data_IF_404388159887
#
_entry.id   IF_404388159887
#
_cell.length_a   1.000
_cell.length_b   1.000
_cell.length_c   1.000
_cell.angle_alpha   90.00
_cell.angle_beta   90.00
_cell.angle_gamma   90.00
#
_symmetry.space_group_name_H-M   'P 1'
#
loop_
_entity.id
_entity.type
_entity.pdbx_description
1 polymer ?
#
# COMPACT_ATOMS: atom_id res chain seq x y z
N UNK A 1 50.22 -15.36 14.37
CA UNK A 1 49.45 -14.27 14.14
C UNK A 1 48.22 -14.41 14.70
N UNK A 2 47.42 -14.02 14.93
CA UNK A 2 45.92 -14.31 15.57
C UNK A 2 44.98 -13.40 14.22
N UNK A 3 44.12 -14.06 13.86
CA UNK A 3 43.19 -13.61 13.02
C UNK A 3 42.07 -12.41 13.79
N UNK A 4 42.53 -11.10 13.67
CA UNK A 4 41.57 -9.99 14.30
C UNK A 4 40.28 -10.32 13.91
N UNK A 5 39.35 -9.99 15.49
CA UNK A 5 37.67 -9.55 15.53
C UNK A 5 37.10 -8.87 14.74
N UNK A 6 35.96 -8.99 13.86
CA UNK A 6 35.66 -7.95 13.27
C UNK A 6 35.51 -7.00 14.23
N UNK A 7 35.50 -5.89 13.73
CA UNK A 7 35.67 -3.89 13.87
C UNK A 7 33.88 -4.07 14.36
N UNK A 8 33.48 -3.79 15.51
CA UNK A 8 32.43 -3.70 15.34
C UNK A 8 32.18 -2.09 15.35
N UNK A 9 31.52 -1.32 14.19
CA UNK A 9 31.48 -0.11 13.85
C UNK A 9 29.88 0.69 14.43
N UNK A 10 30.48 2.01 15.17
CA UNK A 10 29.26 2.04 15.84
C UNK A 10 27.64 2.33 15.35
N UNK A 11 27.93 2.16 13.82
CA UNK A 11 26.70 2.21 13.11
C UNK A 11 25.75 0.78 13.48
N UNK A 12 26.48 -0.38 13.99
CA UNK A 12 25.94 -1.43 13.78
C UNK A 12 25.39 -1.52 15.47
N UNK A 13 26.01 -1.18 15.97
CA UNK A 13 25.61 -1.32 17.50
C UNK A 13 24.28 -0.31 17.82
N UNK A 14 24.23 0.82 17.21
CA UNK A 14 23.05 1.67 17.02
C UNK A 14 21.90 0.66 16.30
N UNK A 15 21.90 0.58 15.42
CA UNK A 15 21.44 -0.41 14.75
C UNK A 15 20.28 -1.55 15.41
N UNK A 16 21.38 -2.53 15.88
CA UNK A 16 21.28 -3.35 16.75
C UNK A 16 20.52 -2.80 18.10
N UNK A 17 20.87 -2.23 18.54
CA UNK A 17 19.63 -1.06 20.24
C UNK A 17 18.75 -0.94 19.17
N UNK A 18 18.33 -0.24 18.15
CA UNK A 18 16.66 0.09 17.63
C UNK A 18 15.80 -1.33 17.26
N UNK A 19 16.85 -2.36 16.68
CA UNK A 19 16.32 -3.90 16.51
C UNK A 19 15.59 -4.35 17.49
N UNK A 20 16.36 -4.03 18.40
CA UNK A 20 16.07 -4.83 20.19
C UNK A 20 14.88 -4.17 20.66
N UNK A 21 14.36 -2.84 20.57
CA UNK A 21 13.75 -2.11 21.31
C UNK A 21 12.36 -2.61 20.45
N UNK A 22 12.59 -2.43 18.95
CA UNK A 22 11.15 -2.70 18.17
C UNK A 22 10.58 -4.08 18.17
N UNK A 23 11.61 -5.01 18.89
CA UNK A 23 11.35 -6.66 19.19
C UNK A 23 10.53 -6.44 20.42
N UNK A 24 11.31 -5.65 21.40
CA UNK A 24 10.11 -5.94 22.56
C UNK A 24 8.79 -4.65 22.40
N UNK A 25 8.62 -3.68 21.89
CA UNK A 25 7.28 -3.31 21.32
C UNK A 25 6.76 -4.33 21.03
N UNK A 26 6.51 -4.68 19.82
CA UNK A 26 6.24 -6.09 19.64
C UNK A 26 5.92 -7.53 20.36
N UNK A 27 6.86 -7.72 21.09
CA UNK A 27 6.95 -8.75 22.34
C UNK A 27 5.55 -8.07 23.19
N UNK A 28 5.82 -6.78 23.80
CA UNK A 28 4.69 -6.47 24.29
C UNK A 28 2.88 -6.22 23.64
N UNK A 29 2.99 -5.88 22.60
CA UNK A 29 1.87 -5.46 22.13
C UNK A 29 1.22 -6.89 22.02
N UNK A 30 1.81 -8.36 21.77
CA UNK A 30 1.08 -9.34 21.88
C UNK A 30 1.14 -9.95 23.51
N UNK A 31 1.27 -9.20 24.01
CA UNK A 31 0.81 -9.54 25.61
C UNK A 31 2.16 -10.30 26.25
N UNK A 32 3.31 -10.56 25.93
CA UNK A 32 4.53 -11.26 26.50
C UNK A 32 5.35 -10.17 27.25
N UNK A 33 4.30 -9.96 28.32
CA UNK A 33 5.13 -8.77 29.38
C UNK A 33 6.39 -9.16 29.82
N UNK A 34 6.86 -10.45 30.21
CA UNK A 34 8.08 -10.63 30.70
C UNK A 34 8.64 -11.59 29.36
N UNK A 35 9.28 -10.95 28.25
CA UNK A 35 10.31 -11.82 27.52
C UNK A 35 11.98 -11.18 28.04
N UNK A 36 12.63 -12.34 27.78
CA UNK A 36 13.98 -11.85 28.23
C UNK A 36 15.02 -11.24 27.39
N UNK A 37 15.41 -10.42 27.29
CA UNK A 37 16.45 -9.62 26.99
C UNK A 37 17.14 -10.07 25.48
N UNK A 38 16.63 -10.21 24.45
CA UNK A 38 16.79 -10.99 23.18
C UNK A 38 18.20 -10.73 23.24
N UNK A 39 19.10 -11.95 22.48
CA UNK A 39 20.21 -12.05 22.98
C UNK A 39 20.84 -11.28 21.28
N UNK A 40 22.07 -11.46 20.99
CA UNK A 40 23.00 -10.56 20.15
C UNK A 40 22.58 -12.05 18.77
N UNK A 41 22.53 -13.27 19.17
CA UNK A 41 22.20 -13.91 18.59
C UNK A 41 20.83 -13.74 17.71
N UNK A 42 20.10 -13.87 18.46
CA UNK A 42 18.53 -13.30 18.08
C UNK A 42 18.21 -12.39 17.00
N UNK A 43 18.72 -11.21 18.13
CA UNK A 43 18.71 -10.52 16.72
C UNK A 43 19.56 -10.41 15.55
N UNK A 44 20.59 -11.23 15.45
CA UNK A 44 21.30 -11.29 13.99
C UNK A 44 20.08 -12.16 13.47
N UNK A 45 19.47 -13.31 13.86
CA UNK A 45 18.46 -14.12 13.38
C UNK A 45 17.15 -13.14 12.40
N UNK A 46 16.96 -12.37 13.40
CA UNK A 46 15.96 -11.63 13.32
C UNK A 46 16.22 -10.76 12.32
N UNK A 47 17.40 -10.32 11.93
CA UNK A 47 17.94 -9.40 11.06
C UNK A 47 18.28 -9.80 9.81
N UNK A 48 18.95 -11.32 9.70
CA UNK A 48 18.67 -12.16 8.63
C UNK A 48 17.82 -12.46 7.59
N UNK A 49 16.55 -13.40 8.70
CA UNK A 49 15.16 -13.47 8.00
C UNK A 49 14.81 -12.01 7.09
N UNK A 50 14.50 -10.70 8.12
CA UNK A 50 14.30 -9.54 7.49
C UNK A 50 14.37 -9.37 6.13
N UNK A 51 16.23 -9.62 6.04
CA UNK A 51 16.41 -9.26 4.69
C UNK A 51 16.67 -10.21 3.74
N UNK A 52 16.29 -11.70 4.05
CA UNK A 52 15.70 -12.54 3.06
C UNK A 52 14.21 -12.00 2.85
N UNK A 53 13.15 -11.50 3.58
CA UNK A 53 12.08 -11.22 3.52
C UNK A 53 11.83 -10.13 2.20
N UNK A 54 12.86 -8.93 2.51
CA UNK A 54 13.26 -7.77 1.76
C UNK A 54 13.58 -8.43 0.19
N UNK A 55 14.58 -9.20 -0.30
CA UNK A 55 14.72 -9.39 -0.99
C UNK A 55 13.66 -10.48 -1.75
N UNK A 56 13.01 -11.02 -1.15
CA UNK A 56 11.84 -11.55 -2.07
C UNK A 56 10.80 -10.82 -2.20
N UNK A 57 10.42 -10.20 -1.60
CA UNK A 57 9.09 -8.73 -1.71
C UNK A 57 9.57 -8.06 -2.85
N UNK A 58 11.10 -7.82 -2.60
CA UNK A 58 11.75 -6.71 -3.90
C UNK A 58 11.59 -7.60 -5.62
N UNK A 59 12.01 -8.94 -5.36
CA UNK A 59 11.81 -9.80 -6.35
C UNK A 59 10.34 -10.15 -7.33
N UNK A 60 9.64 -10.14 -6.25
CA UNK A 60 7.90 -10.31 -6.27
C UNK A 60 7.37 -9.53 -7.02
N UNK A 61 7.55 -8.15 -6.44
CA UNK A 61 6.85 -6.58 -6.75
C UNK A 61 7.45 -6.97 -8.33
N UNK A 62 9.13 -7.10 -8.43
CA UNK A 62 9.15 -6.66 -10.19
C UNK A 62 8.87 -7.86 -10.55
N UNK A 63 9.05 -8.96 -10.57
CA UNK A 63 7.93 -10.26 -11.18
C UNK A 63 6.89 -9.34 -11.77
N UNK A 64 5.42 -9.19 -10.91
CA UNK A 64 4.50 -8.70 -10.41
C UNK A 64 4.59 -7.45 -11.52
N UNK A 65 4.95 -6.87 -11.59
CA UNK A 65 5.12 -5.60 -12.43
C UNK A 65 5.26 -5.63 -13.94
N UNK A 66 6.38 -6.45 -14.07
CA UNK A 66 6.94 -7.06 -15.53
C UNK A 66 5.64 -7.58 -16.27
N UNK A 67 4.89 -8.51 -15.55
CA UNK A 67 3.79 -9.23 -15.78
C UNK A 67 2.38 -8.52 -16.52
N UNK A 68 2.41 -7.50 -15.56
CA UNK A 68 1.40 -6.46 -15.50
C UNK A 68 1.77 -5.81 -17.03
N UNK A 69 3.39 -5.22 -17.02
CA UNK A 69 3.10 -4.52 -17.90
C UNK A 69 3.05 -5.43 -19.77
N UNK A 70 3.29 -6.78 -19.89
CA UNK A 70 3.22 -7.74 -20.96
C UNK A 70 1.99 -7.94 -21.44
N UNK A 71 0.78 -8.04 -20.20
CA UNK A 71 -0.51 -8.25 -20.43
C UNK A 71 -1.03 -6.96 -20.96
N UNK A 72 -0.84 -5.86 -20.43
CA UNK A 72 -1.44 -4.59 -20.82
C UNK A 72 -1.03 -4.21 -22.51
N UNK A 73 0.64 -4.52 -22.89
CA UNK A 73 0.66 -4.72 -23.99
C UNK A 73 0.05 -5.98 -24.59
N UNK A 74 -0.40 -6.63 -24.40
CA UNK A 74 -0.92 -7.92 -25.01
C UNK A 74 -2.73 -7.16 -25.31
N UNK A 75 -3.16 -6.69 -24.10
CA UNK A 75 -4.91 -5.81 -23.95
C UNK A 75 -4.73 -5.25 -25.17
N UNK A 76 -3.84 -4.36 -25.26
CA UNK A 76 -3.62 -3.39 -25.99
C UNK A 76 -3.74 -4.02 -27.76
N UNK A 77 -2.95 -4.67 -27.60
CA UNK A 77 -2.86 -5.96 -29.32
C UNK A 77 -4.54 -6.59 -29.08
N UNK A 78 -4.89 -7.15 -28.73
CA UNK A 78 -5.67 -7.88 -28.84
C UNK A 78 -7.35 -7.53 -28.39
N UNK A 79 -7.67 -6.25 -28.31
CA UNK A 79 -8.90 -6.13 -27.61
C UNK A 79 -10.17 -6.67 -27.70
N UNK A 80 -10.12 -6.82 -29.12
CA UNK A 80 -11.55 -7.79 -29.39
C UNK A 80 -11.61 -9.53 -29.27
N UNK A 81 -10.76 -10.02 -28.82
CA UNK A 81 -10.62 -10.78 -29.03
C UNK A 81 -10.92 -11.62 -27.39
N UNK A 82 -11.98 -12.17 -27.03
CA UNK A 82 -12.88 -12.44 -26.07
C UNK A 82 -11.81 -13.63 -25.13
N UNK A 83 -11.36 -14.30 -26.02
CA UNK A 83 -10.07 -15.95 -25.42
C UNK A 83 -9.04 -15.37 -24.77
N UNK A 84 -8.70 -14.50 -25.61
CA UNK A 84 -7.16 -13.54 -24.84
C UNK A 84 -7.32 -13.04 -23.68
N UNK A 85 -8.30 -12.30 -23.73
CA UNK A 85 -8.66 -11.49 -22.62
C UNK A 85 -9.65 -12.23 -21.45
N UNK A 86 -9.87 -13.48 -22.07
CA UNK A 86 -9.88 -14.68 -20.59
C UNK A 86 -8.44 -14.61 -19.89
N UNK A 87 -8.18 -15.10 -20.78
CA UNK A 87 -6.64 -15.57 -20.09
C UNK A 87 -5.68 -14.21 -19.48
N UNK A 88 -5.73 -13.22 -20.37
CA UNK A 88 -4.88 -12.35 -19.08
C UNK A 88 -5.55 -11.95 -18.01
N UNK A 89 -7.11 -12.02 -17.88
CA UNK A 89 -7.44 -11.36 -16.43
C UNK A 89 -6.82 -12.70 -15.69
N UNK A 90 -6.51 -13.78 -15.66
CA UNK A 90 -6.36 -14.60 -15.30
C UNK A 90 -4.62 -14.59 -14.64
N UNK A 91 -3.90 -13.99 -15.61
CA UNK A 91 -2.51 -13.47 -15.42
C UNK A 91 -2.57 -12.55 -14.39
N UNK A 92 -3.50 -11.37 -14.62
CA UNK A 92 -3.46 -10.28 -13.74
C UNK A 92 -3.56 -10.71 -12.73
N UNK A 93 -4.87 -11.65 -12.37
CA UNK A 93 -5.45 -12.11 -10.74
C UNK A 93 -4.07 -13.07 -9.74
N UNK A 94 -3.36 -13.69 -10.63
CA UNK A 94 -2.14 -14.35 -10.24
C UNK A 94 -0.61 -12.72 -9.81
N UNK A 95 -0.61 -11.93 -10.56
CA UNK A 95 0.30 -11.37 -10.29
C UNK A 95 -0.37 -10.36 -8.93
N UNK A 96 -1.77 -9.80 -9.27
CA UNK A 96 -2.48 -9.27 -8.12
C UNK A 96 -2.32 -9.83 -6.64
N UNK A 97 -2.25 -11.40 -6.97
CA UNK A 97 -2.10 -12.20 -6.06
C UNK A 97 -1.24 -11.90 -4.89
N UNK A 98 0.12 -11.79 -5.53
CA UNK A 98 1.58 -11.88 -5.13
C UNK A 98 1.55 -10.43 -4.87
N UNK A 99 0.89 -9.52 -5.08
CA UNK A 99 1.00 -7.98 -4.58
C UNK A 99 0.42 -8.02 -3.43
N UNK A 100 -0.75 -8.79 -2.95
CA UNK A 100 -1.36 -8.83 -1.80
C UNK A 100 -0.62 -9.45 -0.67
N UNK A 101 0.19 -10.70 -1.25
CA UNK A 101 1.36 -11.24 -0.93
C UNK A 101 2.36 -10.64 0.03
N UNK A 102 2.93 -9.93 -1.13
CA UNK A 102 4.31 -9.38 -0.99
C UNK A 102 3.69 -7.94 -0.32
N UNK A 103 2.62 -7.44 -0.07
CA UNK A 103 1.70 -5.99 1.01
C UNK A 103 2.64 -6.78 2.44
N UNK A 104 1.49 -8.12 2.41
CA UNK A 104 1.32 -8.72 3.81
C UNK A 104 2.79 -9.00 4.40
N UNK A 105 3.22 -9.55 3.20
CA UNK A 105 5.29 -9.68 3.90
C UNK A 105 5.43 -8.43 4.62
N UNK A 106 5.39 -7.15 3.76
CA UNK A 106 6.01 -5.94 4.03
C UNK A 106 5.79 -5.64 5.64
N UNK A 107 4.44 -5.74 5.80
CA UNK A 107 3.83 -5.41 7.64
C UNK A 107 4.39 -6.44 8.75
N UNK A 108 4.93 -7.74 8.12
CA UNK A 108 5.86 -8.36 8.79
C UNK A 108 7.62 -8.12 9.03
N UNK A 109 7.66 -7.42 8.38
CA UNK A 109 8.94 -6.67 8.20
C UNK A 109 9.16 -5.63 10.14
N UNK A 110 10.12 -6.04 10.40
CA UNK A 110 11.02 -5.16 10.91
C UNK A 110 11.57 -4.10 10.85
N UNK A 111 12.62 -4.16 9.56
CA UNK A 111 13.35 -2.83 9.35
C UNK A 111 12.45 -2.73 7.41
N UNK A 112 11.52 -1.97 7.59
CA UNK A 112 10.88 -1.67 6.72
C UNK A 112 11.92 -0.63 5.94
N UNK A 113 12.82 -1.07 4.47
CA UNK A 113 13.52 -0.33 3.81
C UNK A 113 13.53 0.79 2.72
N UNK A 114 11.97 0.87 2.45
CA UNK A 114 11.09 2.35 1.63
C UNK A 114 11.85 3.55 2.24
N UNK A 115 12.75 3.77 2.34
CA UNK A 115 13.42 5.06 2.69
C UNK A 115 11.87 6.02 2.88
N UNK A 116 11.88 6.82 3.87
CA UNK A 116 10.85 7.54 3.85
C UNK A 116 11.37 8.98 3.21
N UNK A 117 10.45 8.95 2.38
CA UNK A 117 10.77 10.98 1.56
C UNK A 117 9.97 11.74 1.97
N UNK A 118 11.05 12.95 1.63
CA UNK A 118 10.04 13.98 1.26
C UNK A 118 9.05 14.29 0.21
N UNK A 119 7.49 13.76 0.26
CA UNK A 119 6.74 13.73 -0.44
C UNK A 119 6.05 15.30 -0.77
N UNK A 120 5.37 15.74 -1.77
CA UNK A 120 3.83 16.23 -2.24
C UNK A 120 3.07 15.46 -2.42
N UNK A 121 1.67 15.82 -2.02
CA UNK A 121 0.36 15.39 -2.71
C UNK A 121 -0.06 15.74 -4.16
N UNK A 122 0.50 16.88 -4.45
CA UNK A 122 0.39 16.96 -5.74
C UNK A 122 1.54 16.31 -6.76
N UNK A 123 2.47 15.78 -6.54
CA UNK A 123 3.20 14.95 -7.38
C UNK A 123 2.94 13.39 -6.98
N UNK A 124 2.61 12.99 -5.82
CA UNK A 124 1.14 11.58 -5.85
C UNK A 124 0.75 11.31 -6.75
N UNK A 125 -0.60 12.46 -6.85
CA UNK A 125 -1.83 12.60 -7.85
C UNK A 125 -1.29 12.70 -9.16
N UNK A 126 -0.28 13.25 -9.65
CA UNK A 126 0.32 13.09 -10.87
C UNK A 126 0.71 12.02 -11.30
N UNK A 127 1.57 11.44 -10.88
CA UNK A 127 1.96 10.13 -11.04
C UNK A 127 0.64 8.94 -11.17
N UNK A 128 -0.54 9.44 -10.60
CA UNK A 128 -1.41 8.32 -10.83
C UNK A 128 -2.52 8.83 -11.51
N UNK A 129 -2.65 10.04 -12.13
CA UNK A 129 -3.22 10.06 -12.81
C UNK A 129 -2.63 10.05 -14.35
N UNK A 130 -1.08 9.96 -14.84
CA UNK A 130 -0.81 9.58 -15.94
C UNK A 130 -0.67 8.20 -15.87
N UNK A 131 -0.56 7.12 -14.13
CA UNK A 131 -1.23 6.15 -14.77
C UNK A 131 -2.61 4.84 -15.19
N UNK A 132 -3.15 6.33 -14.67
CA UNK A 132 -4.69 5.47 -15.38
C UNK A 132 -5.09 6.95 -16.32
N UNK A 133 -4.14 7.46 -17.34
CA UNK A 133 -4.75 8.04 -18.77
C UNK A 133 -5.67 7.69 -19.97
N UNK A 134 -4.83 5.76 -19.68
CA UNK A 134 -5.14 5.08 -20.50
C UNK A 134 -6.90 4.31 -19.92
N UNK A 135 -6.68 4.33 -18.42
CA UNK A 135 -7.58 3.37 -18.37
C UNK A 135 -9.23 3.98 -17.87
N UNK A 136 -10.17 3.53 -19.24
CA UNK A 136 -11.36 4.34 -19.07
C UNK A 136 -11.37 5.75 -19.30
N UNK A 137 -12.67 6.13 -19.84
CA UNK A 137 -13.34 7.76 -20.26
C UNK A 137 -13.61 8.56 -18.69
N UNK A 138 -13.06 8.10 -17.67
CA UNK A 138 -13.22 9.19 -16.55
C UNK A 138 -12.05 10.49 -16.53
N UNK A 139 -12.66 11.19 -15.67
CA UNK A 139 -12.16 12.48 -15.39
C UNK A 139 -11.57 12.26 -14.18
N UNK A 140 -9.97 12.96 -13.84
CA UNK A 140 -9.30 12.51 -12.49
C UNK A 140 -9.27 14.33 -12.33
N UNK A 141 -10.36 14.42 -11.36
CA UNK A 141 -10.09 15.61 -10.26
C UNK A 141 -9.38 15.26 -9.44
N UNK A 142 -7.75 16.37 -9.18
CA UNK A 142 -7.29 16.25 -7.92
C UNK A 142 -7.06 17.87 -7.21
N UNK A 143 -7.85 17.13 -6.03
CA UNK A 143 -7.69 18.60 -5.17
C UNK A 143 -6.74 18.49 -4.08
N UNK A 144 -5.68 19.01 -3.74
CA UNK A 144 -4.24 19.21 -2.88
C UNK A 144 -4.79 20.34 -2.08
N UNK A 145 -5.18 19.97 -0.86
CA UNK A 145 -5.60 21.22 0.44
C UNK A 145 -4.33 21.10 1.52
N UNK A 146 -3.35 20.53 1.30
CA UNK A 146 -1.59 20.38 1.92
C UNK A 146 -1.23 21.25 1.91
N UNK A 147 -0.18 22.22 2.42
CA UNK A 147 0.43 23.27 2.29
C UNK A 147 1.97 23.04 2.16
N UNK A 148 2.52 22.08 2.18
CA UNK A 148 3.85 21.35 3.11
C UNK A 148 4.59 20.09 2.38
N UNK A 149 5.54 19.66 2.02
CA UNK A 149 5.76 18.42 1.59
C UNK A 149 5.63 17.57 3.40
N UNK A 150 5.45 16.22 3.24
CA UNK A 150 5.38 15.30 4.25
C UNK A 150 6.56 14.06 3.79
N UNK A 151 6.78 13.40 5.08
CA UNK A 151 7.59 12.40 4.97
C UNK A 151 6.80 11.10 4.96
N UNK A 152 7.38 10.02 3.87
CA UNK A 152 6.08 9.09 4.11
C UNK A 152 7.21 8.02 3.17
N UNK A 153 6.70 7.00 2.85
CA UNK A 153 7.01 5.54 2.12
C UNK A 153 5.92 6.00 0.81
N UNK A 154 6.24 6.51 0.18
CA UNK A 154 6.02 7.46 -1.53
C UNK A 154 5.39 6.47 -2.52
N UNK A 155 6.23 5.70 -2.51
CA UNK A 155 5.49 4.65 -3.56
C UNK A 155 4.95 3.44 -3.06
N UNK A 156 4.75 3.24 -2.19
CA UNK A 156 3.45 2.29 -1.06
C UNK A 156 2.90 3.44 -1.27
N UNK A 157 2.19 4.36 -0.88
CA UNK A 157 1.57 4.81 -0.54
C UNK A 157 1.03 5.31 -2.14
N UNK A 158 1.54 6.04 -3.31
CA UNK A 158 1.32 6.08 -4.46
C UNK A 158 0.82 4.94 -5.15
N UNK A 159 1.11 3.90 -4.59
CA UNK A 159 0.50 2.67 -5.42
C UNK A 159 -0.60 2.45 -4.54
N UNK A 160 -1.50 2.70 -3.36
CA UNK A 160 -2.41 2.31 -2.45
C UNK A 160 -3.57 3.34 -3.46
N UNK A 161 -2.61 4.63 -3.52
CA UNK A 161 -4.18 5.51 -3.83
C UNK A 161 -4.33 4.93 -5.80
N UNK A 162 -3.22 5.00 -6.28
CA UNK A 162 -3.79 4.43 -7.65
C UNK A 162 -4.62 3.14 -7.75
N UNK A 163 -4.68 1.99 -6.18
CA UNK A 163 -5.44 1.28 -6.78
C UNK A 163 -7.10 2.00 -6.35
N UNK A 164 -6.78 2.68 -5.78
CA UNK A 164 -8.90 3.64 -5.03
C UNK A 164 -8.87 4.33 -6.09
N UNK A 165 -8.25 4.89 -6.67
CA UNK A 165 -8.65 5.79 -7.81
C UNK A 165 -8.85 4.80 -9.03
N UNK A 166 -8.17 3.80 -9.37
CA UNK A 166 -8.36 2.66 -11.03
C UNK A 166 -10.27 1.90 -9.94
N UNK A 167 -10.37 1.62 -9.06
CA UNK A 167 -11.14 0.92 -8.69
C UNK A 167 -12.59 1.81 -8.52
N UNK A 168 -12.28 3.01 -8.42
CA UNK A 168 -12.99 4.27 -8.03
C UNK A 168 -13.74 4.46 -10.37
N UNK A 169 -12.78 4.64 -10.96
CA UNK A 169 -12.58 4.95 -12.24
C UNK A 169 -13.41 4.01 -13.12
N UNK A 170 -13.28 2.53 -12.66
CA UNK A 170 -13.85 1.36 -13.01
C UNK A 170 -15.16 1.35 -12.36
N UNK A 171 -15.85 2.15 -11.37
CA UNK A 171 -17.08 2.18 -11.02
C UNK A 171 -17.62 2.85 -11.83
N UNK A 172 -17.41 4.21 -11.90
CA UNK A 172 -18.10 4.94 -12.52
C UNK A 172 -18.62 4.92 -13.76
N UNK A 173 -19.97 5.33 -14.11
CA UNK A 173 -20.42 5.38 -15.23
C UNK A 173 -19.00 6.54 -16.61
N UNK A 174 -19.06 5.82 -17.72
CA UNK A 174 -18.71 5.92 -18.95
C UNK A 174 -18.99 8.19 -18.78
N UNK A 175 -17.75 8.61 -19.06
CA UNK A 175 -17.48 10.24 -18.76
C UNK A 175 -17.72 10.64 -17.42
N UNK A 176 -17.86 10.02 -16.56
CA UNK A 176 -17.51 10.51 -15.16
C UNK A 176 -16.74 10.59 -14.58
N UNK A 177 -16.96 11.52 -13.81
CA UNK A 177 -15.76 11.86 -12.68
C UNK A 177 -15.14 11.51 -11.41
N UNK A 178 -13.59 11.23 -10.87
CA UNK A 178 -13.22 10.55 -9.93
C UNK A 178 -12.34 11.69 -9.45
N UNK A 179 -12.81 12.05 -8.25
CA UNK A 179 -12.30 13.03 -7.33
C UNK A 179 -11.16 12.61 -6.34
N UNK A 180 -10.35 12.86 -6.13
CA UNK A 180 -8.79 12.66 -5.15
C UNK A 180 -8.50 14.11 -4.10
N UNK A 181 -9.02 13.99 -3.23
CA UNK A 181 -8.68 14.90 -2.46
C UNK A 181 -7.90 14.93 -0.93
N UNK A 182 -6.99 15.82 -0.69
CA UNK A 182 -6.32 15.77 0.45
C UNK A 182 -6.80 16.84 1.40
N UNK A 183 -6.88 16.77 2.72
CA UNK A 183 -6.75 17.70 3.37
C UNK A 183 -5.83 17.50 4.70
N UNK A 184 -4.95 18.52 4.87
CA UNK A 184 -4.57 18.39 6.13
C UNK A 184 -4.93 18.84 7.14
N UNK A 185 -4.97 17.93 8.52
CA UNK A 185 -5.42 18.32 9.85
C UNK A 185 -3.98 18.30 10.56
N UNK A 186 -3.92 18.50 12.09
CA UNK A 186 -3.34 18.67 13.12
C UNK A 186 -3.52 17.39 13.85
N UNK A 187 -3.74 16.54 14.67
CA UNK A 187 -3.89 15.66 15.78
C UNK A 187 -2.80 15.77 17.02
N UNK A 188 -2.84 15.96 18.04
CA UNK A 188 -1.96 15.95 19.24
C UNK A 188 0.02 16.20 18.52
N UNK A 189 -0.50 17.96 18.35
CA UNK A 189 0.61 17.85 17.00
C UNK A 189 1.47 17.64 16.43
N UNK A 190 0.70 16.81 15.79
CA UNK A 190 1.30 15.33 14.58
C UNK A 190 0.17 15.88 12.74
N UNK A 191 1.27 15.53 12.09
CA UNK A 191 0.40 16.17 11.16
C UNK A 191 -0.11 14.56 10.53
N UNK A 192 -1.78 15.08 9.88
CA UNK A 192 -2.53 14.22 9.36
C UNK A 192 -2.62 14.08 8.25
N UNK A 193 -3.14 13.38 7.49
CA UNK A 193 -4.17 13.70 5.91
C UNK A 193 -5.37 12.62 5.66
N UNK A 194 -5.81 13.51 5.18
CA UNK A 194 -7.57 13.40 5.21
C UNK A 194 -7.29 12.81 3.61
N UNK A 195 -7.02 11.78 3.09
CA UNK A 195 -6.86 11.03 1.35
C UNK A 195 -8.60 10.81 1.16
N UNK A 196 -9.34 11.15 0.56
CA UNK A 196 -10.76 10.31 -0.53
C UNK A 196 -11.01 10.87 -1.37
N UNK A 197 -10.97 9.61 -2.11
CA UNK A 197 -11.15 9.23 -3.64
C UNK A 197 -12.67 8.63 -3.49
N UNK A 198 -13.24 9.72 -3.95
CA UNK A 198 -14.76 9.86 -4.62
C UNK A 198 -15.09 9.17 -6.03
N UNK A 199 -16.00 8.16 -6.20
CA UNK A 199 -16.55 7.78 -7.70
C UNK A 199 -18.07 8.24 -7.62
N UNK A 200 -18.27 8.12 -8.80
CA UNK A 200 -20.22 8.06 -9.25
C UNK A 200 -20.76 7.32 -9.62
N UNK A 201 -19.95 6.08 -9.14
CA UNK A 201 -20.83 4.55 -9.14
C UNK A 201 -21.46 4.24 -8.47
N UNK A 202 -22.36 3.18 -8.85
CA UNK A 202 -23.61 2.86 -8.19
C UNK A 202 -23.32 2.26 -6.51
N UNK A 203 -21.96 2.26 -6.25
CA UNK A 203 -21.37 1.71 -4.87
C UNK A 203 -21.74 0.13 -4.64
N UNK A 204 -21.25 0.00 -3.31
CA UNK A 204 -21.14 -1.46 -3.15
C UNK A 204 -22.55 -1.08 -2.36
N UNK A 205 -23.24 -2.86 -2.71
CA UNK A 205 -23.75 -3.71 -1.22
C UNK A 205 -23.67 -3.31 0.10
N UNK A 206 -24.37 -2.55 0.65
CA UNK A 206 -24.14 -3.07 2.38
C UNK A 206 -23.37 -3.99 2.32
N UNK A 207 -24.15 -5.29 2.34
CA UNK A 207 -23.60 -6.73 2.33
C UNK A 207 -22.16 -7.03 2.35
N UNK A 208 -21.80 -6.29 1.07
CA UNK A 208 -20.33 -6.67 0.24
C UNK A 208 -19.53 -5.83 0.64
N UNK A 209 -20.08 -4.50 1.27
CA UNK A 209 -19.20 -3.41 1.49
C UNK A 209 -18.29 -3.78 3.06
N UNK A 210 -18.88 -4.55 4.10
CA UNK A 210 -17.96 -5.24 5.10
C UNK A 210 -17.09 -6.17 4.72
N UNK A 211 -16.99 -6.78 3.81
CA UNK A 211 -16.19 -7.72 3.59
C UNK A 211 -15.17 -7.23 1.84
N UNK A 212 -15.47 -6.35 1.35
CA UNK A 212 -14.86 -5.36 0.31
C UNK A 212 -13.72 -5.11 0.77
N UNK A 213 -12.68 -5.33 1.89
CA UNK A 213 -11.35 -5.33 1.90
C UNK A 213 -10.61 -6.49 1.97
N UNK A 214 -11.19 -8.01 1.98
CA UNK A 214 -11.43 -9.18 2.02
C UNK A 214 -10.27 -9.21 0.69
N UNK A 215 -9.50 -10.16 0.09
CA UNK A 215 -9.38 -10.77 -0.92
C UNK A 215 -10.40 -11.63 -1.68
N UNK A 216 -10.88 -11.56 -2.73
CA UNK A 216 -11.39 -12.02 -3.57
C UNK A 216 -12.56 -11.44 -3.89
N UNK A 217 -13.00 -10.46 -2.84
CA UNK A 217 -14.24 -10.52 -2.74
C UNK A 217 -14.49 -8.72 -4.17
N UNK A 218 -15.71 -9.05 -4.95
CA UNK A 218 -15.82 -8.15 -6.04
C UNK A 218 -17.11 -8.74 -6.59
N UNK A 219 -17.77 -7.58 -7.24
CA UNK A 219 -18.88 -7.63 -7.56
C UNK A 219 -18.56 -7.63 -9.56
N UNK A 220 -17.41 -7.24 -9.84
CA UNK A 220 -17.09 -7.15 -11.30
C UNK A 220 -16.80 -8.55 -11.54
N UNK A 221 -17.11 -8.89 -12.82
CA UNK A 221 -16.99 -10.10 -13.70
C UNK A 221 -15.96 -9.73 -14.21
N UNK A 222 -14.57 -10.44 -14.10
CA UNK A 222 -13.08 -10.43 -14.90
C UNK A 222 -11.94 -9.88 -14.01
N UNK A 223 -12.48 -9.06 -12.82
CA UNK A 223 -11.75 -8.62 -11.48
C UNK A 223 -11.48 -9.47 -11.15
N UNK A 224 -10.02 -9.89 -10.27
CA UNK A 224 -9.97 -10.73 -9.31
C UNK A 224 -10.54 -9.98 -8.10
N UNK A 225 -11.21 -8.87 -7.32
CA UNK A 225 -11.22 -8.53 -5.94
C UNK A 225 -9.58 -8.47 -5.14
N UNK A 226 -8.89 -7.99 -5.40
CA UNK A 226 -7.67 -7.81 -4.98
C UNK A 226 -6.92 -6.26 -4.77
N UNK A 227 -7.88 -5.10 -5.37
CA UNK A 227 -7.61 -3.92 -5.21
C UNK A 227 -7.27 -3.37 -3.29
N UNK A 228 -8.66 -3.55 -2.86
CA UNK A 228 -9.01 -3.01 -1.97
C UNK A 228 -8.31 -4.16 -0.73
N UNK A 229 -8.27 -5.32 -1.12
CA UNK A 229 -7.23 -5.98 -0.01
C UNK A 229 -5.79 -5.88 0.01
N UNK A 230 -5.06 -5.40 -1.18
CA UNK A 230 -3.95 -4.44 -1.04
C UNK A 230 -3.43 -3.23 -0.68
N UNK A 231 -4.88 -2.59 -0.49
CA UNK A 231 -4.68 -1.61 0.43
C UNK A 231 -4.68 -1.98 1.79
N UNK A 232 -5.94 -2.79 2.29
CA UNK A 232 -6.09 -2.84 3.52
C UNK A 232 -4.36 -3.81 3.84
N UNK A 233 -4.28 -4.70 3.52
CA UNK A 233 -2.43 -4.88 3.73
C UNK A 233 -1.27 -3.87 3.72
N UNK A 234 -1.65 -3.04 3.07
CA UNK A 234 -0.75 -1.96 3.02
C UNK A 234 -0.97 -0.50 4.21
N UNK A 235 -2.17 -0.84 4.27
CA UNK A 235 -2.46 0.62 5.68
C UNK A 235 -1.71 0.62 6.76
N UNK A 236 -1.49 -0.65 7.17
CA UNK A 236 -0.70 -0.77 8.64
C UNK A 236 1.01 -0.24 8.44
N UNK A 237 1.66 -0.33 6.98
CA UNK A 237 2.32 -0.08 6.72
C UNK A 237 2.88 0.99 6.87
N UNK A 238 1.79 1.88 5.78
CA UNK A 238 2.39 3.58 5.92
C UNK A 238 1.48 3.94 7.15
N UNK A 239 1.62 3.71 8.23
CA UNK A 239 0.28 4.11 9.16
C UNK A 239 -0.49 5.14 8.43
N UNK A 240 -1.57 3.80 8.20
CA UNK A 240 -2.78 4.71 7.78
C UNK A 240 -4.01 3.81 8.44
N UNK A 241 -5.26 4.38 8.14
CA UNK A 241 -6.88 3.69 8.85
C UNK A 241 -7.52 4.11 7.34
N UNK A 242 -7.81 3.05 6.20
CA UNK A 242 -8.83 3.53 5.67
C UNK A 242 -10.10 2.54 5.90
N UNK A 243 -11.29 3.33 5.07
CA UNK A 243 -12.91 3.07 5.35
C UNK A 243 -13.59 3.47 3.89
N UNK A 244 -14.80 3.16 3.94
CA UNK A 244 -15.51 3.52 3.03
C UNK A 244 -16.88 4.19 3.37
N UNK A 245 -17.43 5.12 2.62
CA UNK A 245 -18.56 5.36 2.96
C UNK A 245 -19.24 5.69 1.71
N UNK A 246 -20.76 5.67 1.82
CA UNK A 246 -21.44 6.34 0.63
C UNK A 246 -21.82 7.61 1.10
N UNK A 247 -21.80 9.05 0.59
CA UNK A 247 -22.03 10.24 0.62
C UNK A 247 -23.25 10.52 -0.67
N UNK A 248 -24.07 10.65 -0.01
CA UNK A 248 -25.38 10.84 -0.94
C UNK A 248 -25.10 10.07 -2.40
N UNK A 249 -25.07 10.36 -3.48
CA UNK A 249 -25.23 9.94 -4.77
C UNK A 249 -23.59 9.20 -5.14
N UNK A 250 -22.61 9.38 -4.11
CA UNK A 250 -21.53 8.95 -4.47
C UNK A 250 -20.83 7.94 -3.50
N UNK A 251 -19.93 7.18 -3.87
CA UNK A 251 -19.03 6.03 -3.43
C UNK A 251 -17.47 6.62 -2.92
N UNK A 252 -17.20 7.02 -1.18
CA UNK A 252 -16.00 7.78 -1.38
C UNK A 252 -15.41 6.50 0.02
N UNK A 253 -13.77 6.46 -0.83
CA UNK A 253 -13.16 5.79 -0.02
C UNK A 253 -12.35 6.71 0.88
N UNK A 254 -12.40 6.55 1.63
CA UNK A 254 -11.63 7.23 3.16
C UNK A 254 -10.22 6.74 3.06
N UNK A 255 -9.17 7.62 3.30
CA UNK A 255 -8.01 6.71 4.06
C UNK A 255 -7.21 8.11 4.85
N UNK A 256 -6.61 7.72 6.02
CA UNK A 256 -6.22 8.85 7.08
C UNK A 256 -4.79 8.24 7.42
N UNK A 257 -4.20 9.17 7.18
CA UNK A 257 -2.90 8.27 6.97
C UNK A 257 -1.63 10.06 7.69
N UNK A 258 -1.07 9.24 8.72
CA UNK A 258 0.12 9.84 9.55
C UNK A 258 1.00 10.21 8.46
N UNK A 259 2.23 11.44 9.27
CA UNK A 259 3.22 11.53 8.75
C UNK A 259 3.94 10.57 9.43
N UNK A 260 5.46 9.64 9.16
CA UNK A 260 5.69 8.77 9.59
C UNK A 260 6.09 8.48 10.73
N UNK A 261 5.49 7.79 12.05
CA UNK A 261 6.03 7.97 13.47
C UNK A 261 4.92 8.67 14.04
N UNK A 262 3.75 9.09 13.43
CA UNK A 262 2.66 10.20 13.97
C UNK A 262 1.80 9.87 14.27
N UNK A 263 1.47 8.56 14.55
CA UNK A 263 0.46 7.24 14.97
C UNK A 263 0.42 6.72 16.16
N UNK A 264 -0.36 7.25 17.35
CA UNK A 264 -0.45 6.75 18.34
C UNK A 264 -1.69 6.19 18.06
N UNK A 265 -2.28 4.80 18.21
CA UNK A 265 -3.68 4.25 18.53
C UNK A 265 -4.12 4.20 19.67
N UNK A 266 -5.01 4.70 19.81
CA UNK A 266 -6.03 4.26 21.28
C UNK A 266 -7.08 3.15 20.92
#
# INVERSE_FOLDING_TARGET
MNPSRPDHTPASTEATARLSALLRSRLNAMGVVTAPEPSAADVRRVRDADALLAQFVRASRHTSGTVRAFSSLIADAHEDDGNTMHWLSRVERAAAELDVFSARLCALRLNDHERPVSARWSDVFSRVAARCSHIAPCTIEAIDRSRAPFTQRGELLGRMIFQLVRNAMEASPRGGMVRVRVDEFRRDALRQFHVRVSDEGPGLDPAVAASAWEPYVTTRRGHAGLGLAFVAAAAPVVGAAVGMRREASRTTVHMMVGEEGGLQWE
#
